data_IF_453385000727
#
_entry.id   IF_453385000727
#
_cell.length_a   1.000
_cell.length_b   1.000
_cell.length_c   1.000
_cell.angle_alpha   90.00
_cell.angle_beta   90.00
_cell.angle_gamma   90.00
#
_symmetry.space_group_name_H-M   'P 1'
#
loop_
_entity.id
_entity.type
_entity.pdbx_description
1 polymer ?
#
# COMPACT_ATOMS: atom_id res chain seq x y z
N UNK A 1 9.30 5.93 16.17
CA UNK A 1 8.27 5.78 14.79
C UNK A 1 9.50 5.52 13.82
N UNK A 2 9.15 4.01 13.48
CA UNK A 2 10.70 3.45 12.73
C UNK A 2 9.76 3.25 10.99
N UNK A 3 10.00 4.07 10.33
CA UNK A 3 9.38 4.48 8.66
C UNK A 3 10.17 3.50 7.89
N UNK A 4 10.60 2.21 8.72
CA UNK A 4 11.03 0.81 7.43
C UNK A 4 10.34 -0.39 6.86
N UNK A 5 10.04 -0.02 5.86
CA UNK A 5 9.27 -0.92 5.37
C UNK A 5 9.86 -2.06 4.58
N UNK A 6 9.67 -3.12 5.05
CA UNK A 6 10.21 -4.28 3.76
C UNK A 6 10.10 -4.58 2.35
N UNK A 7 10.77 -5.73 1.70
CA UNK A 7 10.64 -5.54 0.57
C UNK A 7 9.33 -6.09 -0.37
N UNK A 8 9.01 -6.79 0.62
CA UNK A 8 7.08 -7.41 0.91
C UNK A 8 6.53 -6.31 0.64
N UNK A 9 6.67 -5.74 1.97
CA UNK A 9 5.51 -4.51 2.02
C UNK A 9 5.85 -3.47 0.86
N UNK A 10 6.94 -3.26 0.63
CA UNK A 10 7.26 -2.28 -0.35
C UNK A 10 6.58 -2.62 -2.17
N UNK A 11 6.69 -3.77 -1.89
CA UNK A 11 5.90 -4.47 -3.45
C UNK A 11 4.58 -4.31 -2.69
N UNK A 12 3.83 -4.71 -1.98
CA UNK A 12 1.96 -4.26 -1.99
C UNK A 12 1.98 -3.15 -1.89
N UNK A 13 3.07 -2.36 -1.14
CA UNK A 13 2.78 -0.44 -1.34
C UNK A 13 2.62 -0.11 -2.73
N UNK A 14 3.12 -0.54 -3.70
CA UNK A 14 3.43 -0.62 -5.07
C UNK A 14 2.03 -0.80 -5.72
N UNK A 15 1.79 -2.30 -5.18
CA UNK A 15 0.12 -2.59 -5.86
C UNK A 15 -0.84 -1.50 -5.42
N UNK A 16 -0.62 -0.92 -4.29
CA UNK A 16 -2.09 -0.26 -3.90
C UNK A 16 -2.02 1.08 -4.45
N UNK A 17 -0.36 1.57 -4.61
CA UNK A 17 -0.37 2.87 -5.72
C UNK A 17 -1.14 2.63 -6.86
N UNK A 18 -0.87 1.79 -7.83
CA UNK A 18 -1.18 1.01 -8.89
C UNK A 18 -2.66 1.37 -9.03
N UNK A 19 -3.42 0.13 -8.07
CA UNK A 19 -5.31 0.38 -7.65
C UNK A 19 -5.67 1.94 -7.85
N UNK A 20 -4.92 2.80 -6.73
CA UNK A 20 -5.13 4.04 -6.41
C UNK A 20 -5.25 5.38 -7.52
N UNK A 21 -4.05 4.67 -8.35
CA UNK A 21 -4.00 5.91 -9.23
C UNK A 21 -4.62 5.04 -10.51
N UNK A 22 -5.60 4.47 -10.39
CA UNK A 22 -6.48 3.95 -11.68
C UNK A 22 -7.58 4.40 -10.90
N UNK A 23 -7.68 5.31 -9.91
CA UNK A 23 -9.37 5.54 -9.21
C UNK A 23 -9.99 4.39 -8.44
N UNK A 24 -9.47 2.72 -8.45
CA UNK A 24 -9.80 1.71 -7.00
C UNK A 24 -9.36 2.21 -5.78
N UNK A 25 -10.19 1.72 -5.19
CA UNK A 25 -10.31 1.84 -3.85
C UNK A 25 -9.94 0.02 -3.11
N UNK A 26 -8.89 -0.83 -3.09
CA UNK A 26 -8.76 -2.06 -3.19
C UNK A 26 -8.87 -2.96 -2.22
N UNK A 27 -9.71 -3.75 -1.58
CA UNK A 27 -9.66 -4.77 -0.93
C UNK A 27 -8.45 -5.10 -0.56
N UNK A 28 -7.84 -6.04 0.71
CA UNK A 28 -6.91 -6.42 1.37
C UNK A 28 -7.43 -8.16 0.26
N UNK A 29 -8.02 -8.33 -0.01
CA UNK A 29 -8.40 -10.27 -0.87
C UNK A 29 -8.40 -9.65 -2.47
N UNK A 30 -8.90 -8.47 -2.59
CA UNK A 30 -8.26 -7.95 -4.18
C UNK A 30 -6.69 -7.54 -4.07
N UNK A 31 -6.21 -7.08 -3.50
CA UNK A 31 -4.74 -6.97 -3.33
C UNK A 31 -3.88 -8.52 -3.32
N UNK A 32 -4.44 -9.46 -2.44
CA UNK A 32 -4.16 -10.76 -2.41
C UNK A 32 -3.79 -11.39 -3.58
N UNK A 33 -5.27 -11.48 -5.23
CA UNK A 33 -5.40 -12.10 -5.91
C UNK A 33 -4.70 -11.16 -6.69
N UNK A 34 -4.12 -9.90 -6.93
CA UNK A 34 -3.34 -9.35 -7.99
C UNK A 34 -1.96 -9.66 -7.49
N UNK A 35 -1.51 -9.92 -6.06
CA UNK A 35 -0.11 -10.21 -5.66
C UNK A 35 0.12 -11.59 -5.98
N UNK A 36 -0.59 -12.44 -6.37
CA UNK A 36 -0.88 -13.51 -6.51
C UNK A 36 -0.34 -14.77 -4.86
N UNK A 37 -0.70 -14.42 -4.15
CA UNK A 37 -0.10 -14.97 -2.74
C UNK A 37 -0.98 -13.71 -1.75
N UNK A 38 -0.67 -14.80 -0.35
CA UNK A 38 -1.45 -13.50 0.89
C UNK A 38 -0.34 -12.33 0.88
N UNK A 39 -1.47 -11.45 1.47
CA UNK A 39 -0.82 -10.22 2.04
C UNK A 39 -1.68 -9.53 2.99
N UNK A 40 -2.60 -10.67 3.54
CA UNK A 40 -3.15 -9.32 4.70
C UNK A 40 -2.22 -9.11 5.71
N UNK A 41 -0.93 -10.21 5.90
CA UNK A 41 -0.04 -9.17 7.11
C UNK A 41 0.95 -8.28 6.35
N UNK A 42 0.93 -7.69 5.88
CA UNK A 42 1.94 -6.57 4.86
C UNK A 42 0.71 -5.50 5.16
N UNK A 43 -0.26 -5.95 4.48
CA UNK A 43 -1.32 -4.63 4.51
C UNK A 43 -1.70 -4.27 5.64
N UNK A 44 -1.62 -5.13 7.11
CA UNK A 44 -1.92 -4.71 8.30
C UNK A 44 -0.98 -4.48 8.84
N UNK A 45 0.68 -4.71 8.79
CA UNK A 45 1.92 -3.78 8.74
C UNK A 45 1.66 -2.70 8.51
N UNK A 46 1.89 -2.44 6.89
CA UNK A 46 1.37 -1.23 6.58
C UNK A 46 0.53 -0.22 7.06
N UNK A 47 -0.32 -0.64 7.49
CA UNK A 47 -1.52 0.50 8.09
C UNK A 47 -1.38 0.47 9.71
N UNK A 48 -0.50 -0.82 10.40
CA UNK A 48 0.04 -0.25 11.92
C UNK A 48 1.49 0.37 11.62
N UNK A 49 2.08 0.74 10.75
CA UNK A 49 3.07 1.78 10.35
C UNK A 49 2.14 3.00 10.14
N UNK A 50 1.24 3.02 9.89
CA UNK A 50 1.02 4.43 9.17
C UNK A 50 1.03 4.87 7.74
N UNK A 51 1.41 3.79 6.97
CA UNK A 51 1.51 4.24 5.48
C UNK A 51 0.47 4.26 4.91
N UNK A 52 -0.74 3.50 5.58
CA UNK A 52 -1.97 3.12 4.48
C UNK A 52 -3.12 3.97 5.28
N UNK A 53 -3.87 4.30 4.98
CA UNK A 53 -5.53 4.91 5.33
C UNK A 53 -6.25 3.52 5.07
N UNK A 54 -6.84 2.76 5.85
CA UNK A 54 -8.29 2.09 5.31
C UNK A 54 -9.60 2.68 5.83
N UNK A 55 -10.10 2.01 5.37
CA UNK A 55 -12.07 2.12 5.79
C UNK A 55 -12.91 1.26 6.03
N UNK A 56 -13.33 0.78 7.02
CA UNK A 56 -14.40 -0.47 6.69
C UNK A 56 -15.29 0.00 6.62
N UNK A 57 -15.84 -1.11 5.14
CA UNK A 57 -17.32 -1.17 4.85
C UNK A 57 -18.09 -2.38 4.45
N UNK A 58 -18.68 -2.68 5.15
CA UNK A 58 -19.52 -3.93 5.72
C UNK A 58 -18.58 -4.63 6.00
N UNK A 59 -17.55 -4.76 7.55
CA UNK A 59 -16.75 -5.86 7.64
C UNK A 59 -15.54 -5.77 6.90
N UNK A 60 -15.57 -5.08 5.72
CA UNK A 60 -14.39 -5.28 4.85
C UNK A 60 -13.18 -4.40 4.81
N UNK A 61 -12.04 -4.37 4.94
CA UNK A 61 -11.21 -3.58 5.45
C UNK A 61 -10.76 -2.98 3.62
N UNK A 62 -11.30 -1.64 3.18
CA UNK A 62 -10.50 -1.36 1.85
C UNK A 62 -9.78 -0.16 2.01
N UNK A 63 -8.51 0.07 1.31
CA UNK A 63 -7.34 0.61 1.23
C UNK A 63 -8.05 2.11 0.48
N UNK A 64 -8.34 3.33 1.38
CA UNK A 64 -8.50 4.41 0.54
C UNK A 64 -7.85 5.59 0.40
N UNK A 65 -6.39 5.35 0.29
CA UNK A 65 -5.43 6.25 0.54
C UNK A 65 -4.68 5.73 0.71
N UNK A 66 -2.73 6.74 0.98
CA UNK A 66 -1.72 6.34 1.49
C UNK A 66 -2.25 7.52 2.30
N UNK A 67 -0.59 7.75 3.25
CA UNK A 67 -0.64 8.93 4.57
C UNK A 67 0.23 9.76 3.94
N UNK A 68 -0.10 11.07 4.03
CA UNK A 68 1.10 12.04 3.53
C UNK A 68 2.60 11.92 4.06
N UNK A 69 3.12 10.54 4.71
CA UNK A 69 4.05 10.69 5.07
C UNK A 69 4.19 9.66 3.32
N UNK A 70 4.08 8.41 3.32
CA UNK A 70 3.80 7.29 2.45
C UNK A 70 3.38 8.36 1.24
N UNK A 71 2.91 9.33 1.13
CA UNK A 71 3.20 9.90 -0.35
C UNK A 71 4.32 10.10 -0.66
N UNK A 72 4.74 11.16 0.12
CA UNK A 72 6.04 11.88 -0.29
C UNK A 72 7.31 11.01 -0.62
N UNK A 73 7.16 9.79 0.57
CA UNK A 73 7.92 8.70 0.35
C UNK A 73 7.95 7.64 -1.20
N UNK A 74 6.61 8.01 -1.19
CA UNK A 74 6.37 7.14 -2.62
C UNK A 74 6.82 7.69 -3.87
N UNK A 75 7.08 9.03 -3.35
CA UNK A 75 7.32 10.32 -4.68
C UNK A 75 9.01 9.75 -5.12
N UNK A 76 9.70 10.29 -3.86
CA UNK A 76 10.74 9.99 -3.50
C UNK A 76 11.78 8.66 -4.49
N UNK A 77 10.50 7.11 -4.05
CA UNK A 77 11.25 6.09 -4.36
C UNK A 77 10.83 6.42 -6.49
N UNK A 78 9.71 6.75 -6.70
CA UNK A 78 9.52 6.74 -8.29
C UNK A 78 10.04 7.89 -8.97
N UNK A 79 10.80 8.80 -8.59
CA UNK A 79 11.38 9.60 -9.03
C UNK A 79 13.24 9.16 -8.89
N UNK A 80 13.60 8.39 -8.46
CA UNK A 80 14.87 8.12 -7.85
C UNK A 80 14.95 6.41 -8.48
N UNK A 81 13.98 5.95 -8.92
CA UNK A 81 13.97 5.06 -10.08
C UNK A 81 14.33 5.22 -11.19
N UNK A 82 14.34 6.67 -12.04
CA UNK A 82 14.50 7.34 -13.20
C UNK A 82 16.07 7.44 -13.36
N UNK A 83 16.80 7.01 -12.49
CA UNK A 83 18.22 7.64 -12.98
C UNK A 83 18.58 6.05 -12.90
N UNK A 84 18.83 5.19 -13.90
CA UNK A 84 20.05 4.27 -14.59
C UNK A 84 18.79 3.63 -15.99
#
# INVERSE_FOLDING_TARGET
MEFRISADEQRVLFLIVDHLDAGDAPTADELSRAAGGDVMRDVASLRSKGWILVRHVDEHPMVIGLSPMAVAAVRNLRYGRRET
#
